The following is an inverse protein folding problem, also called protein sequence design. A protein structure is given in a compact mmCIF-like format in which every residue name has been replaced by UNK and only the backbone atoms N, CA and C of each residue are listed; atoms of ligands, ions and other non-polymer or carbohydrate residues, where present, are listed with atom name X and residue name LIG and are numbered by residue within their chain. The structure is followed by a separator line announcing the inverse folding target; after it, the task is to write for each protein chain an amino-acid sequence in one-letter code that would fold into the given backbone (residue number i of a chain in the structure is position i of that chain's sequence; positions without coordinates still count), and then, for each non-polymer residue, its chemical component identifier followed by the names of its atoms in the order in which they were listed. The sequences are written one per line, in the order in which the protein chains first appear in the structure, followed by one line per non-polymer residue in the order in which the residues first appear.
data_IF_183162868235
#
_entry.id   IF_183162868235
#
_cell.length_a   1.000
_cell.length_b   1.000
_cell.length_c   1.000
_cell.angle_alpha   90.00
_cell.angle_beta   90.00
_cell.angle_gamma   90.00
#
_symmetry.space_group_name_H-M   'P 1'
#
loop_
_entity.id
_entity.type
_entity.pdbx_description
1 polymer ?
#
# COMPACT_ATOMS: atom_id res chain seq x y z
N UNK A 1 -0.33 4.97 -4.05
CA UNK A 1 -0.02 5.92 -4.02
C UNK A 1 0.33 7.15 -3.99
N UNK A 2 -0.46 7.76 -4.00
CA UNK A 2 -0.74 9.56 -3.36
C UNK A 2 -0.22 9.79 -2.05
N UNK A 3 0.21 8.65 -0.81
CA UNK A 3 0.93 9.32 0.22
C UNK A 3 2.54 9.05 -0.14
N UNK A 4 2.96 8.37 -0.71
CA UNK A 4 4.32 8.14 -1.25
C UNK A 4 4.79 9.57 -2.00
N UNK A 5 4.11 10.31 -2.98
CA UNK A 5 4.51 11.28 -3.82
C UNK A 5 4.64 12.25 -3.03
N UNK A 6 3.26 12.36 -1.63
CA UNK A 6 3.51 13.50 -1.01
C UNK A 6 4.90 13.49 0.24
N UNK A 7 5.16 12.30 0.57
CA UNK A 7 6.53 11.94 1.26
C UNK A 7 7.25 11.98 0.41
N UNK A 8 7.61 12.12 -1.11
CA UNK A 8 8.79 12.53 -2.27
C UNK A 8 8.82 14.46 -2.06
N UNK A 9 7.56 14.62 -1.92
CA UNK A 9 8.09 16.27 -2.34
C UNK A 9 8.26 17.01 -0.82
N UNK A 10 8.04 16.36 -0.05
CA UNK A 10 8.49 16.52 0.83
C UNK A 10 9.87 16.42 1.61
N UNK A 11 10.49 15.10 0.93
CA UNK A 11 11.75 14.63 1.06
C UNK A 11 12.74 15.74 0.32
N UNK A 12 11.91 16.35 -1.01
CA UNK A 12 12.95 16.76 -2.04
C UNK A 12 12.65 18.03 -1.70
N UNK A 13 12.64 18.60 0.01
CA UNK A 13 12.24 20.23 -0.24
C UNK A 13 11.02 20.89 -1.09
N UNK A 14 10.05 20.13 -2.09
CA UNK A 14 9.31 20.81 -3.20
C UNK A 14 8.39 21.71 -2.12
N UNK A 15 7.99 21.38 -1.23
CA UNK A 15 6.98 22.02 -0.30
C UNK A 15 6.67 21.86 1.13
N UNK A 16 5.77 22.43 1.99
CA UNK A 16 5.69 21.53 3.27
C UNK A 16 3.82 21.69 3.71
N UNK A 17 3.94 20.93 4.69
CA UNK A 17 2.16 21.22 5.27
C UNK A 17 2.45 21.87 5.86
N UNK A 18 1.05 23.15 5.84
CA UNK A 18 0.74 23.88 6.98
C UNK A 18 0.91 24.12 8.33
N UNK A 19 1.15 24.48 9.34
CA UNK A 19 0.93 24.13 10.91
C UNK A 19 -1.19 24.22 10.87
N UNK A 20 -1.38 24.03 9.77
CA UNK A 20 -3.01 24.21 9.92
C UNK A 20 -3.90 23.05 8.73
N UNK A 21 -2.90 22.31 8.41
CA UNK A 21 -3.37 20.92 7.87
C UNK A 21 -2.64 19.75 8.59
N UNK A 22 -3.50 18.63 8.42
CA UNK A 22 -3.35 17.32 9.02
C UNK A 22 -2.87 16.26 7.79
N UNK A 23 -1.74 15.82 7.58
CA UNK A 23 -1.74 14.76 6.53
C UNK A 23 -2.30 13.06 7.09
N UNK A 24 -3.47 12.68 6.03
CA UNK A 24 -4.66 11.21 6.58
C UNK A 24 -3.60 10.77 5.14
N UNK A 25 -2.86 9.08 5.80
CA UNK A 25 -2.81 8.51 4.37
C UNK A 25 -3.10 7.10 4.45
N UNK A 26 -3.27 6.51 3.70
CA UNK A 26 -4.31 5.26 3.24
C UNK A 26 -3.07 4.35 2.01
N UNK A 27 -2.95 3.29 2.23
CA UNK A 27 -2.17 1.88 1.69
C UNK A 27 -0.85 2.59 0.92
N UNK A 28 -0.49 3.91 1.24
CA UNK A 28 0.55 4.33 0.30
C UNK A 28 1.84 3.39 0.49
N UNK A 29 2.47 2.68 -0.64
CA UNK A 29 3.56 1.97 -0.48
C UNK A 29 4.88 2.33 -0.31
N UNK A 30 5.21 2.69 1.43
CA UNK A 30 6.45 3.67 1.46
C UNK A 30 7.54 2.64 0.96
N UNK A 31 7.65 1.37 1.16
CA UNK A 31 9.05 0.68 0.41
C UNK A 31 8.27 -0.02 -0.97
N UNK A 32 7.34 0.72 -1.88
CA UNK A 32 7.18 -0.02 -2.80
C UNK A 32 6.33 -1.29 -2.85
N UNK A 33 5.62 -2.25 -3.65
CA UNK A 33 5.11 -3.33 -3.88
C UNK A 33 5.30 -4.44 -4.49
N UNK A 34 5.56 -5.81 -3.95
CA UNK A 34 6.06 -6.53 -4.24
C UNK A 34 5.18 -7.30 -5.76
N UNK A 35 3.77 -6.49 -6.26
CA UNK A 35 2.84 -6.92 -6.88
C UNK A 35 3.26 -6.23 -8.39
N UNK A 36 3.98 -4.57 -8.16
CA UNK A 36 4.63 -3.95 -9.32
C UNK A 36 6.51 -4.50 -9.66
N UNK A 37 6.87 -5.57 -8.76
CA UNK A 37 8.03 -6.07 -9.16
C UNK A 37 7.42 -7.89 -9.98
N UNK A 38 6.66 -8.54 -9.19
CA UNK A 38 5.72 -9.46 -10.18
C UNK A 38 5.42 -8.93 -11.17
N UNK A 39 4.76 -8.33 -11.82
CA UNK A 39 3.98 -7.59 -13.20
C UNK A 39 5.48 -7.57 -13.75
N UNK A 40 6.29 -7.27 -13.60
CA UNK A 40 8.09 -7.27 -14.25
C UNK A 40 7.99 -8.19 -14.25
N UNK A 41 8.19 -8.83 -13.32
CA UNK A 41 9.24 -10.75 -13.76
C UNK A 41 8.24 -10.93 -15.22
N UNK A 42 7.18 -11.31 -14.97
CA UNK A 42 5.93 -12.04 -15.86
C UNK A 42 6.08 -11.07 -17.36
N UNK A 43 5.93 -9.50 -17.27
CA UNK A 43 5.89 -8.91 -18.79
C UNK A 43 7.54 -9.62 -19.16
N UNK A 44 8.36 -9.68 -18.38
CA UNK A 44 9.92 -9.77 -19.38
C UNK A 44 9.95 -11.84 -19.24
N UNK A 45 9.11 -12.45 -19.04
CA UNK A 45 9.31 -13.91 -19.50
C UNK A 45 9.95 -14.23 -18.60
N UNK A 46 10.21 -13.89 -17.49
CA UNK A 46 11.40 -14.31 -16.33
C UNK A 46 10.62 -14.84 -15.21
N UNK A 47 9.31 -15.64 -15.31
CA UNK A 47 8.14 -16.46 -14.27
C UNK A 47 7.73 -17.43 -15.75
N UNK A 48 8.45 -19.00 -15.84
CA UNK A 48 7.92 -19.81 -16.15
C UNK A 48 6.16 -20.67 -15.71
N UNK A 49 6.10 -20.27 -14.24
CA UNK A 49 4.21 -21.12 -13.77
C UNK A 49 3.70 -19.79 -13.26
N UNK A 50 3.01 -19.53 -15.08
CA UNK A 50 2.08 -18.47 -14.91
C UNK A 50 0.49 -19.66 -14.58
N UNK A 51 0.36 -19.49 -13.41
CA UNK A 51 -0.84 -19.30 -12.37
C UNK A 51 -1.91 -18.34 -13.24
N UNK A 52 -2.60 -19.38 -14.13
CA UNK A 52 -3.19 -18.92 -15.14
C UNK A 52 -4.69 -18.31 -14.96
N UNK A 53 -4.65 -17.96 -13.67
CA UNK A 53 -6.23 -17.30 -12.76
C UNK A 53 -6.00 -15.73 -13.15
N UNK A 54 -4.65 -15.27 -13.00
CA UNK A 54 -4.11 -13.83 -13.62
C UNK A 54 -4.16 -13.34 -14.90
N UNK A 55 -5.64 -13.74 -15.86
CA UNK A 55 -5.65 -13.22 -16.90
C UNK A 55 -5.71 -11.87 -17.51
N UNK A 56 -5.48 -10.90 -16.20
CA UNK A 56 -5.55 -9.32 -16.19
C UNK A 56 -4.08 -8.89 -16.42
N UNK A 57 -3.04 -9.84 -16.02
CA UNK A 57 -1.75 -9.03 -16.30
C UNK A 57 -1.15 -9.07 -17.84
N UNK A 58 -1.14 -9.94 -18.26
CA UNK A 58 -1.33 -9.87 -19.84
C UNK A 58 -1.86 -8.37 -20.22
N UNK A 59 -2.88 -8.16 -19.92
CA UNK A 59 -3.57 -6.38 -20.30
C UNK A 59 -2.87 -5.75 -20.04
N UNK A 60 -1.47 -5.46 -19.15
CA UNK A 60 -0.52 -4.82 -18.26
C UNK A 60 0.56 -4.79 -18.65
N UNK A 61 0.62 -5.82 -19.67
CA UNK A 61 2.07 -5.60 -20.40
C UNK A 61 2.36 -4.76 -21.88
N UNK A 62 3.25 -3.66 -21.84
CA UNK A 62 4.60 -3.74 -21.29
C UNK A 62 3.93 -2.41 -19.74
N UNK A 63 4.57 -3.10 -19.19
CA UNK A 63 4.18 -2.64 -17.37
C UNK A 63 4.98 -1.19 -17.71
N UNK A 64 3.18 -0.33 -16.72
CA UNK A 64 3.49 1.41 -16.67
C UNK A 64 4.23 1.68 -16.06
N UNK A 65 4.72 2.59 -16.36
CA UNK A 65 5.24 3.89 -15.71
C UNK A 65 5.26 4.06 -14.51
N UNK A 66 4.15 4.23 -13.55
CA UNK A 66 3.38 4.03 -12.60
C UNK A 66 3.67 3.33 -12.07
N UNK A 67 3.49 1.76 -12.45
CA UNK A 67 3.80 0.95 -11.45
C UNK A 67 5.41 0.32 -11.44
N UNK A 68 6.15 0.77 -12.56
CA UNK A 68 7.59 0.52 -12.54
C UNK A 68 8.28 1.60 -11.38
N UNK A 69 7.55 2.74 -10.78
CA UNK A 69 8.27 3.74 -10.29
C UNK A 69 7.94 3.11 -8.47
N UNK A 70 7.14 2.18 -8.53
CA UNK A 70 6.80 1.78 -7.12
C UNK A 70 7.48 0.10 -6.96
N UNK A 71 8.65 0.11 -7.67
CA UNK A 71 9.22 -1.47 -7.05
C UNK A 71 9.65 -1.44 -6.20
N UNK A 72 9.77 -2.62 -5.59
CA UNK A 72 9.91 -2.82 -4.03
C UNK A 72 11.16 -2.67 -3.45
N UNK A 73 11.33 -1.75 -2.12
CA UNK A 73 13.05 -1.55 -1.97
C UNK A 73 13.82 -2.32 -1.81
N UNK A 74 15.02 -2.69 -2.39
CA UNK A 74 16.10 -2.99 -2.48
C UNK A 74 15.95 -4.20 -2.89
N UNK A 75 14.73 -4.79 -4.15
CA UNK A 75 14.56 -5.40 -5.01
C UNK A 75 15.30 -5.49 -6.41
N UNK A 76 14.90 -6.41 -7.22
CA UNK A 76 15.76 -6.83 -8.44
C UNK A 76 15.57 -5.97 -9.28
N UNK A 77 14.45 -5.02 -9.52
CA UNK A 77 13.84 -4.08 -10.29
C UNK A 77 14.04 -2.33 -9.50
N UNK A 78 14.71 -2.19 -8.04
CA UNK A 78 14.69 -0.89 -7.68
C UNK A 78 16.16 -0.88 -8.31
N UNK A 79 16.82 0.51 -8.48
CA UNK A 79 17.68 1.20 -8.20
C UNK A 79 17.89 1.79 -6.89
N UNK A 80 19.40 1.60 -6.48
CA UNK A 80 19.95 2.82 -5.26
C UNK A 80 19.59 4.07 -5.41
N UNK A 81 19.61 4.71 -6.74
CA UNK A 81 18.75 6.19 -6.13
C UNK A 81 17.15 5.94 -6.09
N UNK A 82 16.34 4.82 -6.70
CA UNK A 82 15.16 4.81 -5.84
C UNK A 82 14.72 4.16 -4.47
N UNK A 83 15.94 3.31 -4.15
CA UNK A 83 16.16 3.22 -2.44
C UNK A 83 16.50 4.48 -1.58
N UNK A 84 17.37 4.91 -2.02
CA UNK A 84 17.62 6.24 -1.32
C UNK A 84 16.22 7.63 -1.41
N UNK A 85 15.68 7.61 -3.12
CA UNK A 85 14.05 7.97 -2.34
C UNK A 85 13.31 7.44 -1.64
N UNK A 86 13.37 5.69 -1.47
CA UNK A 86 12.07 5.65 -0.30
C UNK A 86 12.80 6.01 1.13
N UNK A 87 14.10 5.55 1.23
CA UNK A 87 14.36 6.01 2.30
C UNK A 87 14.24 7.26 2.86
N UNK A 88 14.51 8.61 2.02
CA UNK A 88 13.87 10.00 2.24
C UNK A 88 12.19 10.40 2.74
N UNK A 89 11.56 9.82 1.54
CA UNK A 89 10.39 9.77 1.88
C UNK A 89 9.59 8.95 2.65
N UNK A 90 10.16 7.87 3.70
CA UNK A 90 9.88 7.29 4.94
C UNK A 90 10.41 8.04 5.99
N UNK A 91 11.35 8.71 6.51
CA UNK A 91 11.37 9.86 7.07
C UNK A 91 10.59 11.05 7.08
N UNK A 92 10.33 11.16 5.90
CA UNK A 92 9.56 12.66 5.65
C UNK A 92 7.81 12.14 5.94
N UNK A 93 7.40 11.25 5.78
CA UNK A 93 6.28 10.53 6.27
C UNK A 93 6.34 10.31 7.57
N UNK A 94 6.87 9.73 8.45
CA UNK A 94 7.23 9.85 9.85
C UNK A 94 7.37 10.77 10.40
N UNK A 95 7.85 11.73 10.03
CA UNK A 95 8.12 13.51 10.55
C UNK A 95 7.00 14.31 10.74
N UNK A 96 5.75 13.66 9.59
CA UNK A 96 4.50 14.33 9.02
C UNK A 96 3.10 13.99 9.03
N UNK A 97 3.04 12.66 8.88
CA UNK A 97 1.46 12.24 8.95
C UNK A 97 1.17 12.08 10.01
N UNK A 98 -0.53 12.59 10.14
CA UNK A 98 -0.86 12.91 11.31
C UNK A 98 -1.89 11.35 11.90
N UNK A 99 -2.42 10.83 10.36
CA UNK A 99 -3.18 9.53 10.94
C UNK A 99 -2.99 8.43 9.52
N UNK A 100 -2.98 7.31 10.01
CA UNK A 100 -2.71 6.31 8.72
C UNK A 100 -3.16 5.11 8.80
N UNK A 101 -3.96 4.48 7.64
CA UNK A 101 -4.29 3.43 7.63
C UNK A 101 -3.26 2.52 6.94
N UNK A 102 -3.02 1.16 7.72
CA UNK A 102 -2.47 0.41 7.02
C UNK A 102 -2.76 -1.09 7.27
N UNK A 103 -3.83 -1.53 6.17
CA UNK A 103 -3.80 -3.27 6.30
C UNK A 103 -3.02 -4.17 6.22
N UNK A 104 -3.41 -4.99 7.11
CA UNK A 104 -2.28 -6.32 6.91
C UNK A 104 -3.27 -7.63 6.45
N UNK A 105 -4.38 -7.60 5.84
CA UNK A 105 -5.44 -8.34 5.04
C UNK A 105 -5.73 -8.37 4.10
N UNK A 106 -5.84 -9.25 2.70
CA UNK A 106 -6.38 -8.86 1.54
C UNK A 106 -7.61 -9.56 1.11
N UNK A 107 -8.34 -10.07 2.13
CA UNK A 107 -9.53 -10.28 1.40
C UNK A 107 -10.43 -9.13 2.27
N UNK A 108 -10.53 -8.42 3.27
CA UNK A 108 -11.20 -6.93 3.02
C UNK A 108 -12.90 -7.67 3.46
N UNK A 109 -13.31 -6.18 3.28
CA UNK A 109 -15.19 -6.11 3.07
C UNK A 109 -15.43 -7.28 1.48
N UNK A 110 -16.80 -7.65 1.76
CA UNK A 110 -17.71 -8.36 0.92
C UNK A 110 -17.79 -7.44 -0.46
N UNK A 111 -17.26 -7.05 -1.42
CA UNK A 111 -17.31 -6.81 -2.65
C UNK A 111 -17.12 -7.39 -3.99
N UNK A 112 -17.31 -6.50 -5.06
CA UNK A 112 -16.53 -7.21 -6.21
C UNK A 112 -15.58 -7.12 -6.36
N UNK A 113 -14.08 -6.09 -5.47
CA UNK A 113 -12.92 -6.51 -5.52
C UNK A 113 -12.44 -7.44 -4.50
N UNK A 114 -13.00 -8.03 -3.82
CA UNK A 114 -12.52 -9.05 -3.14
C UNK A 114 -12.10 -10.16 -3.54
N UNK A 115 -12.62 -10.81 -4.39
CA UNK A 115 -11.86 -11.86 -5.25
C UNK A 115 -10.51 -11.63 -5.93
N UNK A 116 -10.24 -10.41 -6.79
CA UNK A 116 -9.19 -10.22 -7.26
C UNK A 116 -8.11 -10.10 -6.22
N UNK A 117 -8.62 -9.00 -4.91
CA UNK A 117 -7.51 -9.03 -4.02
C UNK A 117 -7.27 -9.75 -3.02
N UNK A 118 -8.22 -11.41 -3.18
CA UNK A 118 -7.58 -12.67 -2.38
C UNK A 118 -6.58 -13.20 -3.49
N UNK A 119 -7.03 -13.29 -4.65
CA UNK A 119 -6.08 -14.09 -6.11
C UNK A 119 -4.46 -12.86 -5.60
N UNK A 120 -4.31 -11.38 -5.52
CA UNK A 120 -3.41 -11.29 -5.40
C UNK A 120 -2.60 -11.18 -4.25
N UNK A 121 -2.99 -11.50 -3.24
CA UNK A 121 -2.73 -11.97 -1.54
C UNK A 121 -1.84 -13.17 -1.27
N UNK A 122 -2.45 -14.03 -2.73
CA UNK A 122 -1.83 -15.55 -2.79
C UNK A 122 -0.85 -15.82 -3.72
N UNK A 123 -1.25 -14.92 -4.65
CA UNK A 123 -0.08 -15.60 -6.36
C UNK A 123 1.09 -14.44 -6.28
N UNK A 124 0.97 -13.07 -5.63
CA UNK A 124 2.46 -12.05 -5.61
C UNK A 124 2.60 -13.11 -4.22
N UNK A 125 4.11 -12.72 -4.36
CA UNK A 125 5.18 -13.17 -3.35
C UNK A 125 5.59 -12.36 -2.95
N UNK A 126 4.65 -12.03 -1.81
CA UNK A 126 4.93 -10.74 -0.95
C UNK A 126 6.08 -11.28 0.17
N UNK A 127 6.21 -10.41 0.61
CA UNK A 127 7.60 -10.27 1.94
C UNK A 127 6.95 -11.31 3.01
N UNK A 128 5.27 -10.96 2.90
CA UNK A 128 4.64 -11.65 4.40
C UNK A 128 2.91 -11.65 4.38
N UNK A 129 2.73 -12.44 5.13
CA UNK A 129 1.37 -12.81 4.60
C UNK A 129 0.45 -11.47 4.85
N UNK A 130 0.75 -10.36 5.53
CA UNK A 130 -0.10 -9.23 6.63
C UNK A 130 0.41 -8.42 4.98
N UNK A 131 -0.74 -8.35 3.86
CA UNK A 131 -0.79 -7.46 3.02
C UNK A 131 -2.00 -7.29 2.43
N UNK A 132 -2.47 -6.10 1.84
CA UNK A 132 -3.44 -6.14 1.41
C UNK A 132 -3.65 -6.40 -0.11
N UNK A 133 -3.00 -7.20 -0.17
CA UNK A 133 -3.26 -7.54 -2.07
C UNK A 133 -2.60 -7.02 -2.61
N UNK A 134 -1.84 -5.86 -2.60
CA UNK A 134 -0.82 -5.03 -3.42
C UNK A 134 0.06 -4.84 -2.49
N UNK A 135 0.06 -4.16 -1.41
CA UNK A 135 0.89 -3.79 -0.78
C UNK A 135 1.09 -4.79 0.83
N UNK A 136 2.34 -4.25 1.06
CA UNK A 136 2.61 -5.23 2.24
C UNK A 136 2.86 -4.35 3.74
N UNK A 137 1.80 -4.63 4.44
CA UNK A 137 2.05 -3.96 6.06
C UNK A 137 3.38 -2.75 6.30
N UNK A 138 4.15 -3.65 5.92
CA UNK A 138 5.64 -3.40 6.33
C UNK A 138 6.00 -2.61 5.60
N UNK A 139 5.85 -2.67 4.52
CA UNK A 139 5.77 -1.35 2.95
C UNK A 139 5.12 0.17 3.46
N UNK A 140 3.86 -0.48 3.59
CA UNK A 140 3.18 1.04 4.11
C UNK A 140 3.54 1.95 5.71
N UNK A 141 3.80 0.78 6.85
CA UNK A 141 4.44 0.92 7.93
C UNK A 141 5.60 1.67 7.82
N UNK A 142 6.59 1.71 6.87
CA UNK A 142 8.08 2.05 6.74
C UNK A 142 8.16 3.92 7.09
N UNK A 143 8.79 3.79 8.74
CA UNK A 143 9.01 5.50 8.77
C UNK A 143 8.06 5.53 10.00
N UNK A 144 7.33 4.65 10.46
CA UNK A 144 6.37 4.59 11.78
C UNK A 144 6.81 3.60 12.58
N UNK A 145 6.87 3.38 13.67
CA UNK A 145 6.70 2.29 14.57
C UNK A 145 5.67 1.12 14.38
N UNK A 146 5.66 0.08 14.51
CA UNK A 146 4.39 -0.86 13.92
C UNK A 146 3.73 -1.06 15.50
N UNK A 147 4.43 -0.31 16.57
CA UNK A 147 3.42 -0.51 17.81
C UNK A 147 2.43 1.18 18.31
N UNK A 148 2.64 1.60 17.43
CA UNK A 148 1.31 2.30 16.62
C UNK A 148 -0.07 2.40 16.55
N UNK A 149 0.18 0.89 15.63
CA UNK A 149 -0.79 1.05 14.90
C UNK A 149 -1.63 -0.45 15.66
N UNK A 150 -3.14 -0.31 16.23
CA UNK A 150 -4.38 -0.59 16.49
C UNK A 150 -5.42 -1.15 15.64
N UNK A 151 -6.20 -2.47 15.71
CA UNK A 151 -7.16 -3.11 15.04
C UNK A 151 -8.66 -2.44 14.68
N UNK A 152 -8.86 -1.43 15.83
CA UNK A 152 -10.31 -0.91 15.87
C UNK A 152 -9.91 0.33 15.03
N UNK A 153 -10.86 1.17 14.49
CA UNK A 153 -11.06 2.46 13.31
C UNK A 153 -11.16 3.41 14.70
N UNK A 154 -11.07 3.67 16.08
CA UNK A 154 -10.82 4.63 16.32
C UNK A 154 -9.28 4.82 16.74
N UNK A 155 -8.47 3.92 16.29
CA UNK A 155 -6.91 4.04 16.15
C UNK A 155 -6.36 5.18 15.23
N UNK A 156 -6.02 6.46 15.49
CA UNK A 156 -5.18 6.94 14.66
C UNK A 156 -4.44 6.24 13.80
N UNK A 157 -3.92 5.45 14.00
CA UNK A 157 -3.02 4.64 12.76
C UNK A 157 -3.69 2.86 12.95
N UNK A 158 -4.30 2.63 12.41
CA UNK A 158 -5.21 1.57 12.17
C UNK A 158 -4.85 0.41 11.11
N UNK A 159 -4.72 -0.10 11.99
CA UNK A 159 -4.20 -2.11 10.79
C UNK A 159 -5.42 -2.73 10.69
N UNK A 160 -6.61 -2.42 9.83
CA UNK A 160 -7.41 -2.83 9.56
C UNK A 160 -7.15 -3.94 9.00
N UNK A 161 -7.84 -4.78 9.02
CA UNK A 161 -8.52 -6.55 7.77
C UNK A 161 -9.22 -6.04 6.31
N UNK A 162 -8.54 -5.04 5.64
CA UNK A 162 -8.99 -4.34 4.80
C UNK A 162 -8.21 -4.45 3.10
N UNK A 163 -8.69 -4.85 2.26
CA UNK A 163 -7.90 -4.97 0.87
C UNK A 163 -7.64 -3.56 0.16
N UNK A 164 -6.89 -3.66 -0.35
CA UNK A 164 -6.09 -2.30 -1.34
C UNK A 164 -7.26 -1.74 -1.81
N UNK A 165 -8.53 -2.41 -2.28
CA UNK A 165 -9.84 -1.26 -2.98
C UNK A 165 -10.35 -0.97 -0.99
N UNK A 166 -10.78 -1.33 -0.45
CA UNK A 166 -11.11 -0.85 0.54
C UNK A 166 -10.63 0.02 1.24
N UNK A 167 -9.40 0.22 1.36
CA UNK A 167 -8.44 1.08 1.88
C UNK A 167 -8.64 2.71 1.28
N UNK A 168 -8.74 2.47 -0.19
CA UNK A 168 -9.11 3.21 -1.45
C UNK A 168 -10.37 3.59 -1.35
N UNK A 169 -11.00 3.73 -0.66
CA UNK A 169 -12.83 3.68 0.14
C UNK A 169 -13.42 3.67 -1.25
N UNK A 170 -13.29 2.43 -2.37
CA UNK A 170 -13.83 1.87 -3.46
C UNK A 170 -15.01 1.12 -2.60
N UNK A 171 -15.55 0.61 -2.00
CA UNK A 171 -16.28 0.22 -0.97
C UNK A 171 -16.72 0.51 0.76
N UNK A 172 -17.40 0.27 1.27
CA UNK A 172 -18.02 0.55 2.34
C UNK A 172 -17.34 0.28 3.78
N UNK A 173 -17.85 0.51 4.72
CA UNK A 173 -17.82 -0.08 5.90
C UNK A 173 -18.24 -1.58 6.09
N UNK A 174 -17.73 -2.26 6.61
CA UNK A 174 -18.05 -4.14 7.00
C UNK A 174 -18.54 -3.98 7.74
N UNK A 175 -19.73 -4.89 8.41
CA UNK A 175 -20.96 -5.23 9.05
C UNK A 175 -20.37 -5.20 10.67
N UNK A 176 -19.58 -6.51 10.95
CA UNK A 176 -19.78 -7.26 12.07
C UNK A 176 -18.06 -7.13 12.92
N UNK A 177 -17.26 -6.68 11.88
CA UNK A 177 -15.48 -5.80 12.59
C UNK A 177 -15.18 -4.32 12.39
N UNK A 178 -14.32 -4.31 13.90
CA UNK A 178 -14.34 -2.84 13.98
C UNK A 178 -12.95 -2.77 12.80
N UNK A 179 -12.03 -3.94 12.79
CA UNK A 179 -10.77 -3.85 11.93
C UNK A 179 -11.56 -3.82 10.28
N UNK A 180 -12.61 -3.70 9.77
CA UNK A 180 -13.14 -3.55 8.90
C UNK A 180 -14.01 -2.27 8.49
N UNK A 181 -13.56 -0.95 9.42
CA UNK A 181 -14.09 0.14 8.95
C UNK A 181 -13.37 0.77 8.84
N UNK A 182 -13.18 1.49 7.28
CA UNK A 182 -12.39 2.64 6.71
C UNK A 182 -13.11 3.57 6.97
N UNK A 183 -14.57 3.74 6.54
CA UNK A 183 -15.44 5.18 6.68
C UNK A 183 -15.31 5.67 7.84
N UNK A 184 -15.48 4.61 9.14
CA UNK A 184 -15.77 5.01 10.18
C UNK A 184 -14.46 5.95 10.88
N UNK A 185 -13.52 5.22 10.40
CA UNK A 185 -11.75 5.20 10.72
C UNK A 185 -11.58 7.01 9.81
N UNK A 186 -12.09 6.93 8.82
CA UNK A 186 -11.37 8.55 8.35
C UNK A 186 -12.50 9.68 8.80
N UNK A 187 -13.72 9.22 9.32
CA UNK A 187 -14.77 10.35 9.97
C UNK A 187 -14.34 10.47 11.18
N UNK A 188 -13.65 9.36 12.16
CA UNK A 188 -12.74 9.70 12.97
C UNK A 188 -11.22 10.27 13.18
N UNK A 189 -10.86 10.38 12.21
CA UNK A 189 -9.20 11.36 12.36
C UNK A 189 -9.32 12.79 11.23
N UNK A 190 -10.41 12.84 11.28
CA UNK A 190 -11.03 14.57 10.51
C UNK A 190 -11.21 15.36 11.76
#
# INVERSE_FOLDING_TARGET
MGGLVIAGALAAGKGSLSKSSAWVSSSAPMMGSMAADYIQENCNDEVTNFKTELFEFLDYCPVPVARKSITYQNEKYSSQGLNAAYAAAQKAYGDNVYAAMCSNYYDGVVSHYQTQSIIAGIVVPHKSRENDGLVEFQSYAAGLSAALFGDSYEYRFYAPKLNHADTAFLTHDGLLEDAQKPFKWFECVL
#
